data_IF_584646598437
#
_entry.id   IF_584646598437
#
_cell.length_a   1.000
_cell.length_b   1.000
_cell.length_c   1.000
_cell.angle_alpha   90.00
_cell.angle_beta   90.00
_cell.angle_gamma   90.00
#
_symmetry.space_group_name_H-M   'P 1'
#
loop_
_entity.id
_entity.type
_entity.pdbx_description
1 polymer ?
#
# COMPACT_ATOMS: atom_id res chain seq x y z
N UNK A 1 14.59 11.39 1.10
CA UNK A 1 14.65 10.35 2.36
C UNK A 1 15.14 9.25 1.93
N UNK A 2 14.50 8.54 0.82
CA UNK A 2 15.39 7.27 0.67
C UNK A 2 16.66 6.70 1.18
N UNK A 3 17.63 7.55 0.35
CA UNK A 3 18.88 7.11 0.46
C UNK A 3 19.41 7.47 1.84
N UNK A 4 19.06 8.26 2.63
CA UNK A 4 19.28 8.56 3.98
C UNK A 4 18.90 7.15 4.71
N UNK A 5 17.23 6.84 4.40
CA UNK A 5 17.14 5.58 5.56
C UNK A 5 17.83 4.23 5.10
N UNK A 6 17.93 4.28 3.79
CA UNK A 6 18.68 2.79 3.21
C UNK A 6 20.07 2.70 3.79
N UNK A 7 21.10 3.75 3.85
CA UNK A 7 22.58 4.34 4.12
C UNK A 7 22.36 3.86 6.02
N UNK A 8 21.15 4.03 7.00
CA UNK A 8 21.22 4.06 8.39
C UNK A 8 20.52 2.48 8.66
N UNK A 9 19.97 2.05 7.64
CA UNK A 9 19.38 0.78 7.75
C UNK A 9 20.38 -0.85 7.26
N UNK A 10 21.08 -0.68 6.61
CA UNK A 10 22.36 -1.13 6.38
C UNK A 10 23.73 -1.78 7.11
N UNK A 11 23.49 -0.29 8.69
CA UNK A 11 24.07 -0.69 9.47
C UNK A 11 23.49 -1.56 10.61
N UNK A 12 22.64 -1.38 10.44
CA UNK A 12 21.60 -2.71 11.55
C UNK A 12 21.10 -3.94 10.81
N UNK A 13 21.24 -3.83 9.05
CA UNK A 13 20.86 -4.73 8.05
C UNK A 13 21.61 -4.97 7.04
N UNK A 14 22.97 -5.59 7.08
CA UNK A 14 23.59 -5.50 6.40
C UNK A 14 23.22 -5.63 4.28
N UNK A 15 22.14 -7.16 5.05
CA UNK A 15 21.62 -7.29 3.38
C UNK A 15 20.87 -6.77 2.49
N UNK A 16 20.34 -5.19 3.30
CA UNK A 16 19.86 -3.93 2.56
C UNK A 16 21.05 -3.33 1.74
N UNK A 17 21.88 -3.92 1.47
CA UNK A 17 23.18 -3.21 0.79
C UNK A 17 22.75 -3.94 -0.67
N UNK A 18 22.12 -5.08 -0.84
CA UNK A 18 21.93 -5.40 -2.04
C UNK A 18 20.25 -5.05 -2.54
N UNK A 19 20.26 -4.08 -3.89
CA UNK A 19 19.00 -3.31 -3.97
C UNK A 19 18.25 -4.39 -4.84
N UNK A 20 18.40 -5.73 -5.04
CA UNK A 20 17.61 -6.76 -5.22
C UNK A 20 16.79 -7.25 -3.82
N UNK A 21 17.57 -7.47 -3.14
CA UNK A 21 16.41 -7.55 -1.80
C UNK A 21 16.22 -6.64 -0.61
N UNK A 22 16.43 -5.20 -0.63
CA UNK A 22 16.21 -4.10 -0.09
C UNK A 22 14.58 -4.13 -1.25
N UNK A 23 15.09 -3.94 -2.33
CA UNK A 23 13.15 -3.96 -3.14
C UNK A 23 12.09 -4.55 -3.05
N UNK A 24 13.07 -5.93 -2.93
CA UNK A 24 11.69 -7.00 -2.45
C UNK A 24 11.59 -7.20 -1.38
N UNK A 25 11.72 -6.36 -0.22
CA UNK A 25 11.17 -5.92 1.08
C UNK A 25 10.50 -5.02 0.88
N UNK A 26 10.85 -4.06 0.27
CA UNK A 26 9.44 -2.60 -0.25
C UNK A 26 8.36 -3.86 -0.50
N UNK A 27 8.76 -3.85 -1.24
CA UNK A 27 7.17 -4.91 -1.60
C UNK A 27 6.60 -5.74 -0.95
N UNK A 28 6.83 -6.61 -0.17
CA UNK A 28 6.77 -7.39 1.08
C UNK A 28 6.32 -6.61 2.23
N UNK A 29 6.90 -5.49 2.01
CA UNK A 29 6.31 -4.57 3.43
C UNK A 29 4.88 -4.06 3.27
N UNK A 30 4.89 -3.49 1.26
CA UNK A 30 3.13 -3.31 0.64
C UNK A 30 2.47 -3.84 1.04
N UNK A 31 2.73 -5.34 0.62
CA UNK A 31 2.11 -6.74 0.48
C UNK A 31 1.49 -7.36 2.12
N UNK A 32 2.50 -7.02 2.71
CA UNK A 32 1.77 -7.17 4.61
C UNK A 32 0.86 -6.04 4.50
N UNK A 33 1.11 -5.10 4.66
CA UNK A 33 0.03 -3.87 5.08
C UNK A 33 -1.14 -4.19 4.67
N UNK A 34 -1.07 -4.32 3.15
CA UNK A 34 -2.29 -4.29 2.03
C UNK A 34 -2.91 -5.59 2.44
N UNK A 35 -2.54 -7.45 3.16
CA UNK A 35 -2.82 -8.14 3.64
C UNK A 35 -3.65 -7.88 4.84
N UNK A 36 -3.01 -7.25 6.01
CA UNK A 36 -3.27 -6.73 7.01
C UNK A 36 -4.51 -5.57 6.90
N UNK A 37 -4.95 -4.63 6.10
CA UNK A 37 -5.85 -3.78 6.12
C UNK A 37 -6.64 -4.57 5.82
N UNK A 38 -6.84 -5.75 4.83
CA UNK A 38 -7.94 -6.33 4.00
C UNK A 38 -8.61 -7.23 5.34
N UNK A 39 -7.94 -7.51 5.72
CA UNK A 39 -7.84 -8.55 6.80
C UNK A 39 -8.81 -8.27 8.27
N UNK A 40 -8.22 -7.04 8.81
CA UNK A 40 -9.26 -5.94 9.52
C UNK A 40 -10.56 -5.21 9.55
N UNK A 41 -10.13 -4.97 7.79
CA UNK A 41 -11.17 -4.08 7.89
C UNK A 41 -12.92 -4.23 6.62
N UNK A 42 -11.88 -5.43 5.75
CA UNK A 42 -12.51 -5.48 4.42
C UNK A 42 -14.67 -5.77 4.41
N UNK A 43 -14.90 -6.81 5.50
CA UNK A 43 -16.10 -7.17 5.68
C UNK A 43 -16.66 -5.80 6.32
N UNK A 44 -16.24 -4.90 6.86
CA UNK A 44 -17.06 -3.87 7.41
C UNK A 44 -17.24 -2.48 6.87
N UNK A 45 -15.72 -2.57 5.59
CA UNK A 45 -15.98 -1.29 4.45
C UNK A 45 -17.14 -1.28 3.17
N UNK A 46 -17.26 -2.67 3.38
CA UNK A 46 -18.54 -2.91 2.58
C UNK A 46 -19.79 -2.26 2.68
N UNK A 47 -20.02 -2.26 4.01
CA UNK A 47 -21.25 -1.66 4.15
C UNK A 47 -21.37 -0.29 4.86
N UNK A 48 -20.15 0.23 5.55
CA UNK A 48 -19.98 1.46 5.77
C UNK A 48 -18.17 2.00 5.56
N UNK A 49 -18.38 3.56 5.98
CA UNK A 49 -16.94 3.61 5.65
C UNK A 49 -16.72 4.80 6.55
N UNK A 50 -16.09 4.57 7.80
CA UNK A 50 -15.88 5.06 9.08
C UNK A 50 -14.75 5.89 8.65
N UNK A 51 -14.75 7.31 9.08
CA UNK A 51 -13.51 8.31 8.66
C UNK A 51 -12.31 7.11 9.99
N UNK A 52 -11.19 7.51 9.64
CA UNK A 52 -10.20 7.97 10.51
C UNK A 52 -9.07 9.12 10.33
N UNK A 53 -8.82 9.40 11.16
CA UNK A 53 -8.06 10.73 11.27
C UNK A 53 -8.29 11.81 10.04
N UNK A 54 -7.73 11.91 8.98
CA UNK A 54 -8.07 12.72 7.95
C UNK A 54 -9.04 12.04 6.67
N UNK A 55 -8.70 10.64 6.61
CA UNK A 55 -9.60 10.14 5.33
C UNK A 55 -10.14 9.01 5.83
N UNK A 56 -10.96 8.22 5.18
CA UNK A 56 -11.59 7.11 5.30
C UNK A 56 -10.95 5.59 5.12
N UNK A 57 -11.64 5.07 5.93
CA UNK A 57 -11.12 3.27 5.58
C UNK A 57 -11.21 2.83 4.36
N UNK A 58 -11.93 2.97 3.77
CA UNK A 58 -12.20 2.97 1.88
C UNK A 58 -11.08 3.56 1.18
N UNK A 59 -10.76 4.91 1.33
CA UNK A 59 -9.60 5.77 0.69
C UNK A 59 -8.20 4.79 1.25
N UNK A 60 -8.17 4.42 2.56
CA UNK A 60 -7.03 3.73 2.68
C UNK A 60 -6.77 2.38 2.39
N UNK A 61 -7.72 1.73 2.26
CA UNK A 61 -7.78 0.85 1.50
C UNK A 61 -7.42 0.82 -0.41
N UNK A 62 -7.78 1.58 -0.69
CA UNK A 62 -7.86 1.89 -2.33
C UNK A 62 -6.45 2.79 -2.31
N UNK A 63 -5.94 3.00 -2.03
CA UNK A 63 -4.28 3.64 -1.51
C UNK A 63 -4.01 2.60 -1.60
N UNK A 64 -3.22 1.92 -0.54
CA UNK A 64 -2.86 0.49 -0.35
C UNK A 64 -2.93 -0.43 -1.28
N UNK A 65 -3.97 -0.67 -2.01
CA UNK A 65 -4.34 -1.20 -3.24
C UNK A 65 -3.16 -1.29 -4.18
N UNK A 66 -3.49 0.02 -4.77
CA UNK A 66 -2.85 1.01 -5.82
C UNK A 66 -1.51 0.96 -5.29
N UNK A 67 -0.68 1.31 -4.58
CA UNK A 67 -0.06 1.55 -3.83
C UNK A 67 1.24 -0.52 -3.88
N UNK A 68 0.34 -0.94 -3.37
CA UNK A 68 0.98 -2.52 -3.69
C UNK A 68 1.17 -2.91 -4.99
N UNK A 69 0.50 -2.47 -6.35
CA UNK A 69 0.20 -2.73 -7.40
C UNK A 69 1.60 -2.35 -8.43
N UNK A 70 1.82 -0.39 -7.66
CA UNK A 70 2.70 0.12 -8.33
C UNK A 70 4.29 -0.26 -7.75
N UNK A 71 4.64 -0.87 -6.38
CA UNK A 71 5.45 -1.08 -6.36
C UNK A 71 5.63 -2.58 -6.49
N UNK A 72 4.87 -3.43 -6.84
CA UNK A 72 5.00 -4.61 -7.15
C UNK A 72 5.59 -4.95 -8.35
N UNK A 73 4.59 -4.50 -9.69
CA UNK A 73 5.03 -3.85 -10.44
C UNK A 73 6.09 -3.68 -11.18
N UNK A 74 6.58 -2.05 -10.38
CA UNK A 74 7.87 -1.52 -10.55
C UNK A 74 9.45 -2.65 -10.42
N UNK A 75 9.13 -3.46 -8.97
CA UNK A 75 10.33 -4.13 -8.61
C UNK A 75 10.41 -5.68 -9.24
N UNK A 76 8.96 -5.68 -9.83
CA UNK A 76 8.84 -6.99 -10.50
C UNK A 76 8.91 -8.48 -9.43
N UNK A 77 8.39 -7.88 -8.20
CA UNK A 77 7.92 -9.00 -7.02
C UNK A 77 6.68 -9.13 -6.61
N UNK A 78 6.45 -10.13 -6.70
CA UNK A 78 5.40 -11.11 -5.93
C UNK A 78 3.72 -10.71 -7.37
N UNK A 79 4.35 -10.92 -8.64
CA UNK A 79 3.13 -10.60 -9.55
C UNK A 79 1.74 -11.35 -9.39
N UNK A 80 1.57 -12.32 -8.28
CA UNK A 80 0.18 -12.62 -8.26
C UNK A 80 -0.80 -11.95 -7.35
N UNK A 81 0.28 -11.34 -6.48
CA UNK A 81 -0.66 -11.16 -5.61
C UNK A 81 -0.56 -9.27 -5.77
N UNK A 82 -0.32 -8.60 -6.78
CA UNK A 82 -0.28 -7.50 -7.47
C UNK A 82 -1.84 -7.85 -8.67
N UNK A 83 -1.45 -8.58 -9.45
CA UNK A 83 -2.65 -9.37 -10.09
C UNK A 83 -3.94 -9.26 -9.44
N UNK A 84 -3.58 -10.17 -8.27
CA UNK A 84 -5.10 -9.72 -7.02
C UNK A 84 -5.48 -8.26 -6.77
N UNK A 85 -4.36 -7.71 -5.94
CA UNK A 85 -4.60 -6.30 -5.43
C UNK A 85 -5.12 -5.28 -7.08
N UNK A 86 -4.50 -5.54 -7.88
CA UNK A 86 -5.53 -4.80 -9.12
C UNK A 86 -7.00 -5.06 -9.55
N UNK A 87 -7.27 -6.76 -9.39
CA UNK A 87 -8.55 -7.40 -9.78
C UNK A 87 -9.58 -6.55 -8.55
N UNK A 88 -9.46 -6.17 -7.43
CA UNK A 88 -9.77 -5.77 -5.72
C UNK A 88 -9.89 -4.31 -6.30
N UNK A 89 -8.49 -3.72 -6.46
CA UNK A 89 -8.76 -2.49 -7.34
C UNK A 89 -9.84 -1.74 -8.12
N UNK A 90 -9.78 -2.51 -8.86
CA UNK A 90 -11.25 -2.20 -10.14
C UNK A 90 -12.10 -2.46 -9.25
N UNK A 91 -12.69 -3.72 -8.67
CA UNK A 91 -14.08 -4.19 -8.25
C UNK A 91 -14.39 -3.21 -7.39
N UNK A 92 -13.39 -2.38 -6.43
CA UNK A 92 -13.64 -2.00 -5.21
C UNK A 92 -14.28 -0.63 -5.79
N UNK A 93 -13.26 0.03 -6.72
CA UNK A 93 -13.60 1.26 -7.36
C UNK A 93 -14.66 1.70 -8.28
N UNK A 94 -15.04 0.10 -9.10
CA UNK A 94 -16.18 0.40 -9.30
C UNK A 94 -17.33 0.54 -8.34
N UNK A 95 -17.68 0.09 -7.20
CA UNK A 95 -18.31 -0.12 -6.22
C UNK A 95 -18.60 1.09 -5.46
N UNK A 96 -16.97 2.19 -5.18
CA UNK A 96 -17.23 3.10 -4.52
C UNK A 96 -17.32 4.19 -4.85
N UNK A 97 -17.65 5.18 -4.27
CA UNK A 97 -17.66 6.67 -4.91
C UNK A 97 -16.06 7.27 -5.42
N UNK A 98 -15.68 7.67 -6.14
CA UNK A 98 -14.75 8.57 -7.00
C UNK A 98 -13.86 9.13 -5.77
N UNK A 99 -13.90 10.17 -5.08
CA UNK A 99 -13.76 10.66 -3.86
C UNK A 99 -12.78 9.48 -3.26
N UNK A 100 -13.24 8.48 -3.11
CA UNK A 100 -12.63 7.21 -2.40
C UNK A 100 -11.35 6.97 -3.04
N UNK A 101 -10.83 7.39 -4.58
CA UNK A 101 -9.31 7.11 -5.09
C UNK A 101 -8.40 8.52 -4.33
N UNK A 102 -8.75 9.04 -3.79
CA UNK A 102 -7.55 10.23 -3.73
C UNK A 102 -7.29 10.30 -1.71
N UNK A 103 -6.10 10.10 -1.12
CA UNK A 103 -6.21 10.39 0.19
C UNK A 103 -5.27 11.56 0.08
N UNK A 104 -6.50 12.36 1.17
CA UNK A 104 -6.28 13.72 1.74
C UNK A 104 -4.48 13.60 1.70
N UNK A 105 -3.63 15.21 1.60
CA UNK A 105 -2.17 14.92 2.45
C UNK A 105 -2.50 15.76 3.98
N UNK A 106 -1.67 14.80 4.34
CA UNK A 106 -1.47 16.02 5.79
C UNK A 106 -1.02 17.26 5.67
N UNK A 107 -1.70 17.91 6.61
CA UNK A 107 -1.33 19.59 6.85
C UNK A 107 0.13 19.69 6.62
N UNK A 108 1.27 18.89 7.36
CA UNK A 108 2.53 19.38 7.07
C UNK A 108 2.83 19.27 5.52
N UNK A 109 2.57 18.22 4.63
CA UNK A 109 3.05 18.09 3.23
C UNK A 109 2.25 19.47 2.15
N UNK A 110 0.89 20.00 3.14
CA UNK A 110 0.00 20.94 1.99
C UNK A 110 0.51 22.15 1.96
#
# INVERSE_FOLDING_TARGET
MELAYRTDLIRGYPDAADDIHFHNGVVEASAYWLIMALGWYLKRVITSDPDWGISTVRQRIMARLGACVGVSEHYEHLPTLSAFARSLFHKLGARWPVETRELPLYPAFR
#
